data_IF_191071027975
#
_entry.id   IF_191071027975
#
_cell.length_a   1.000
_cell.length_b   1.000
_cell.length_c   1.000
_cell.angle_alpha   90.00
_cell.angle_beta   90.00
_cell.angle_gamma   90.00
#
_symmetry.space_group_name_H-M   'P 1'
#
loop_
_entity.id
_entity.type
_entity.pdbx_description
1 polymer ?
#
# COMPACT_ATOMS: atom_id res chain seq x y z
N UNK A 1 -24.42 19.69 -31.65
CA UNK A 1 -23.88 19.32 -29.72
C UNK A 1 -22.76 18.29 -29.78
N UNK A 2 -22.16 18.14 -30.75
CA UNK A 2 -20.93 17.45 -30.88
C UNK A 2 -19.68 17.82 -30.73
N UNK A 3 -19.26 18.58 -30.79
CA UNK A 3 -17.92 19.35 -30.24
C UNK A 3 -17.47 19.52 -28.46
N UNK A 4 -18.37 19.22 -27.80
CA UNK A 4 -17.64 19.32 -26.14
C UNK A 4 -17.25 17.90 -25.79
N UNK A 5 -18.36 17.11 -26.17
CA UNK A 5 -18.20 15.58 -26.11
C UNK A 5 -16.44 15.04 -26.32
N UNK A 6 -16.33 15.88 -27.34
CA UNK A 6 -14.73 14.83 -28.32
C UNK A 6 -14.04 15.44 -26.98
N UNK A 7 -13.94 16.88 -26.63
CA UNK A 7 -12.96 17.12 -26.44
C UNK A 7 -12.60 16.66 -24.84
N UNK A 8 -14.10 16.10 -24.07
CA UNK A 8 -13.68 15.55 -22.30
C UNK A 8 -12.92 14.31 -22.88
N UNK A 9 -13.25 13.35 -23.61
CA UNK A 9 -12.80 12.06 -23.95
C UNK A 9 -11.13 12.71 -24.41
N UNK A 10 -11.03 13.36 -25.20
CA UNK A 10 -9.56 13.96 -25.40
C UNK A 10 -8.59 13.65 -24.46
N UNK A 11 -9.31 14.44 -22.88
CA UNK A 11 -8.41 15.13 -21.74
C UNK A 11 -8.17 14.22 -20.82
N UNK A 12 -9.33 13.17 -21.31
CA UNK A 12 -8.95 12.46 -19.86
C UNK A 12 -8.02 10.51 -20.30
N UNK A 13 -7.76 10.75 -21.44
CA UNK A 13 -6.48 9.79 -21.81
C UNK A 13 -5.19 9.93 -21.68
N UNK A 14 -4.64 11.23 -21.29
CA UNK A 14 -3.48 11.92 -21.23
C UNK A 14 -3.39 11.57 -19.58
N UNK A 15 -4.64 11.80 -18.70
CA UNK A 15 -4.28 12.15 -17.32
C UNK A 15 -4.23 10.47 -17.19
N UNK A 16 -5.04 9.55 -17.38
CA UNK A 16 -4.75 8.46 -16.72
C UNK A 16 -3.66 7.36 -17.22
N UNK A 17 -2.66 8.12 -18.61
CA UNK A 17 -1.20 7.57 -19.21
C UNK A 17 -0.44 8.25 -17.84
N UNK A 18 -0.73 9.41 -17.56
CA UNK A 18 0.13 9.89 -16.34
C UNK A 18 0.28 10.02 -14.83
N UNK A 19 -1.63 9.37 -14.65
CA UNK A 19 -1.32 8.58 -13.43
C UNK A 19 -0.84 6.87 -13.29
N UNK A 20 -1.09 6.76 -14.59
CA UNK A 20 -0.26 5.28 -14.06
C UNK A 20 0.90 5.10 -14.32
N UNK A 21 1.85 5.52 -14.87
CA UNK A 21 3.32 6.12 -14.42
C UNK A 21 3.69 6.20 -13.63
N UNK A 22 2.58 7.51 -12.70
CA UNK A 22 3.40 7.91 -11.37
C UNK A 22 3.21 6.78 -10.17
N UNK A 23 2.38 6.39 -10.51
CA UNK A 23 1.68 5.15 -10.00
C UNK A 23 2.80 3.51 -10.02
N UNK A 24 3.27 3.51 -11.26
CA UNK A 24 4.44 2.64 -11.42
C UNK A 24 5.25 2.92 -10.55
N UNK A 25 5.70 4.58 -10.52
CA UNK A 25 7.33 4.89 -9.98
C UNK A 25 7.02 4.66 -8.45
N UNK A 26 5.29 4.82 -8.01
CA UNK A 26 5.67 4.73 -6.72
C UNK A 26 5.96 2.87 -6.25
N UNK A 27 5.14 2.72 -7.29
CA UNK A 27 5.73 0.48 -6.60
C UNK A 27 7.22 0.78 -6.48
N UNK A 28 7.95 1.07 -7.31
CA UNK A 28 9.60 1.30 -6.93
C UNK A 28 9.82 1.43 -5.82
N UNK A 29 9.76 2.37 -5.23
CA UNK A 29 10.00 3.07 -4.23
C UNK A 29 9.34 2.28 -2.75
N UNK A 30 7.94 1.82 -3.12
CA UNK A 30 7.48 0.57 -2.09
C UNK A 30 8.17 -0.66 -2.00
N UNK A 31 8.42 -1.45 -3.37
CA UNK A 31 9.27 -2.41 -2.69
C UNK A 31 10.67 -2.10 -2.27
N UNK A 32 11.29 -0.84 -2.26
CA UNK A 32 12.63 -0.91 -1.32
C UNK A 32 12.25 -0.51 0.08
N UNK A 33 10.50 -0.31 0.24
CA UNK A 33 10.27 0.17 1.65
C UNK A 33 10.22 -1.65 2.60
N UNK A 34 9.93 -2.46 1.87
CA UNK A 34 10.11 -3.71 2.44
C UNK A 34 12.26 -3.89 3.10
N UNK A 35 12.77 -3.50 2.33
CA UNK A 35 14.28 -3.76 2.82
C UNK A 35 14.28 -2.34 3.22
N UNK A 36 13.88 -1.33 3.45
CA UNK A 36 14.08 -0.76 4.70
C UNK A 36 13.65 -0.90 5.91
N UNK A 37 12.34 -1.14 5.87
CA UNK A 37 11.81 -2.12 7.24
C UNK A 37 12.23 -3.18 8.03
N UNK A 38 13.06 -3.97 6.94
CA UNK A 38 13.62 -5.29 7.43
C UNK A 38 14.92 -4.86 7.97
N UNK A 39 15.50 -3.29 6.96
CA UNK A 39 16.64 -3.12 7.98
C UNK A 39 16.68 -2.68 9.51
N UNK A 40 15.94 -1.86 9.56
CA UNK A 40 15.61 -1.20 11.02
C UNK A 40 14.69 -1.66 11.72
N UNK A 41 14.03 -2.98 11.57
CA UNK A 41 13.49 -3.84 12.60
C UNK A 41 14.71 -4.79 12.97
N UNK A 42 15.70 -5.31 11.99
CA UNK A 42 17.08 -6.05 12.74
C UNK A 42 17.85 -4.94 13.23
N UNK A 43 18.44 -3.93 12.88
CA UNK A 43 18.72 -2.80 13.94
C UNK A 43 18.64 -2.48 15.26
N UNK A 44 16.94 -3.29 15.26
CA UNK A 44 16.45 -2.93 16.43
C UNK A 44 15.93 -4.21 17.16
N UNK A 45 16.82 -5.51 17.31
CA UNK A 45 16.23 -6.48 17.80
C UNK A 45 16.22 -6.72 19.08
N UNK A 46 17.54 -5.74 19.76
CA UNK A 46 17.48 -5.78 21.56
C UNK A 46 16.27 -5.27 21.96
N UNK A 47 15.87 -3.87 21.49
CA UNK A 47 14.74 -3.62 21.69
C UNK A 47 13.41 -4.26 21.48
N UNK A 48 13.64 -5.30 20.67
CA UNK A 48 12.55 -5.83 20.01
C UNK A 48 12.19 -6.56 21.49
N UNK A 49 13.32 -7.39 21.20
CA UNK A 49 13.19 -8.56 22.65
C UNK A 49 13.10 -7.88 24.26
N UNK A 50 13.14 -6.38 23.97
CA UNK A 50 13.18 -5.80 25.68
C UNK A 50 11.70 -5.38 25.71
N UNK A 51 11.26 -4.55 24.54
CA UNK A 51 10.15 -3.32 25.04
C UNK A 51 8.55 -3.88 23.76
N UNK A 52 9.28 -5.97 23.47
CA UNK A 52 8.09 -6.53 22.63
C UNK A 52 7.83 -5.70 21.37
N UNK A 53 7.64 -6.46 20.26
CA UNK A 53 7.81 -6.32 18.46
C UNK A 53 6.45 -5.05 18.52
N UNK A 54 5.45 -5.37 18.76
CA UNK A 54 3.91 -4.26 18.71
C UNK A 54 4.50 -2.74 19.24
N UNK A 55 5.45 -2.54 20.63
CA UNK A 55 5.53 -1.29 20.79
C UNK A 55 6.62 -0.98 20.30
N UNK A 56 7.85 -1.62 19.73
CA UNK A 56 8.51 -0.80 18.47
C UNK A 56 7.91 -0.35 17.30
N UNK A 57 7.88 -1.78 17.14
CA UNK A 57 6.95 -1.04 15.13
C UNK A 57 5.98 -0.26 15.39
N UNK A 58 4.84 0.04 16.25
CA UNK A 58 4.21 0.78 16.33
C UNK A 58 4.75 2.49 16.62
N UNK A 59 6.01 2.21 17.29
CA UNK A 59 6.87 3.33 17.35
C UNK A 59 7.42 3.66 15.60
N UNK A 60 8.20 2.84 15.41
CA UNK A 60 8.74 3.20 14.15
C UNK A 60 7.47 3.95 12.99
N UNK A 61 6.23 2.97 13.02
CA UNK A 61 5.43 3.42 12.14
C UNK A 61 4.69 5.45 12.77
N UNK A 62 4.73 5.04 13.94
CA UNK A 62 4.84 6.67 14.16
C UNK A 62 4.82 7.55 13.78
N UNK A 63 6.73 7.18 13.68
CA UNK A 63 8.19 8.37 13.09
C UNK A 63 8.31 8.62 11.72
N UNK A 64 7.49 7.79 10.74
CA UNK A 64 7.76 7.45 9.67
C UNK A 64 6.38 8.42 8.89
N UNK A 65 5.20 7.92 9.68
CA UNK A 65 3.73 9.41 9.26
C UNK A 65 4.13 10.44 10.13
N UNK A 66 4.91 10.74 10.92
CA UNK A 66 5.29 11.94 11.46
C UNK A 66 6.02 12.77 10.70
N UNK A 67 7.22 12.10 9.93
CA UNK A 67 7.76 12.91 9.15
C UNK A 67 6.60 13.44 7.82
N UNK A 68 5.94 12.55 7.74
CA UNK A 68 5.45 12.72 6.61
C UNK A 68 3.80 14.03 6.71
N UNK A 69 3.45 13.49 8.09
CA UNK A 69 2.66 14.56 8.29
C UNK A 69 3.10 16.22 8.24
N UNK A 70 4.35 16.23 8.59
CA UNK A 70 5.22 17.63 8.70
C UNK A 70 5.90 17.68 7.16
N UNK A 71 5.88 17.29 6.27
CA UNK A 71 6.35 17.08 5.13
C UNK A 71 5.10 17.83 4.41
N UNK A 72 3.62 17.48 4.39
CA UNK A 72 2.40 17.48 3.72
C UNK A 72 2.25 18.69 4.17
N UNK A 73 1.90 18.80 5.52
CA UNK A 73 1.95 20.68 6.10
C UNK A 73 2.57 21.45 6.15
N UNK A 74 3.90 21.22 5.29
CA UNK A 74 5.17 22.38 4.89
C UNK A 74 4.92 22.45 3.81
N UNK A 75 4.92 21.30 2.80
CA UNK A 75 5.00 21.01 1.51
C UNK A 75 4.12 22.02 0.87
N UNK A 76 2.85 21.26 1.11
CA UNK A 76 1.25 21.62 0.87
C UNK A 76 0.47 22.94 1.86
N UNK A 77 1.18 24.00 2.21
CA UNK A 77 0.00 24.40 3.15
C UNK A 77 -1.63 24.66 3.29
N UNK A 78 -2.22 24.63 1.64
CA UNK A 78 -3.17 24.31 1.64
C UNK A 78 -3.88 22.96 2.09
N UNK A 79 -3.43 21.94 2.35
CA UNK A 79 -3.95 20.75 3.07
C UNK A 79 -3.87 21.49 4.79
N UNK A 80 -4.25 22.28 5.07
CA UNK A 80 -3.71 22.40 6.54
C UNK A 80 -5.34 22.62 6.90
N UNK A 81 -6.02 23.72 5.72
CA UNK A 81 -7.42 23.87 5.82
C UNK A 81 -8.40 22.37 6.55
N UNK A 82 -8.02 21.40 5.53
CA UNK A 82 -8.54 20.72 6.17
C UNK A 82 -8.76 19.57 7.36
N UNK A 83 -7.76 20.53 8.39
CA UNK A 83 -7.49 20.45 9.75
C UNK A 83 -9.17 20.87 10.49
N UNK A 84 -9.43 21.85 9.58
CA UNK A 84 -10.69 22.91 10.65
C UNK A 84 -12.05 21.87 10.02
N UNK A 85 -11.96 21.39 8.94
CA UNK A 85 -13.36 20.33 8.20
C UNK A 85 -13.39 19.41 8.97
N UNK A 86 -14.57 18.88 9.84
CA UNK A 86 -15.14 17.45 10.28
C UNK A 86 -15.40 16.82 9.67
N UNK A 87 -15.94 17.26 8.20
CA UNK A 87 -16.00 15.97 6.84
C UNK A 87 -14.82 15.55 6.72
N UNK A 88 -13.78 16.19 6.52
CA UNK A 88 -12.38 16.11 6.19
C UNK A 88 -11.75 14.73 7.14
N UNK A 89 -12.14 15.14 8.57
CA UNK A 89 -11.54 14.23 9.47
C UNK A 89 -12.41 12.91 9.76
N UNK A 90 -13.75 12.53 9.05
CA UNK A 90 -14.49 11.20 8.76
C UNK A 90 -13.73 10.48 7.57
N UNK A 91 -13.35 11.37 6.70
CA UNK A 91 -13.23 10.63 6.07
C UNK A 91 -11.17 10.35 5.88
N UNK A 92 -10.46 11.23 6.33
CA UNK A 92 -9.29 11.21 6.83
C UNK A 92 -8.89 10.35 8.12
N UNK A 93 -9.83 9.80 9.15
CA UNK A 93 -9.74 9.24 9.86
C UNK A 93 -10.06 7.55 9.39
N UNK A 94 -10.86 7.28 8.30
CA UNK A 94 -11.53 5.86 7.78
C UNK A 94 -10.01 5.27 7.16
N UNK A 95 -9.29 6.63 5.91
CA UNK A 95 -8.24 6.18 5.61
C UNK A 95 -7.31 6.03 6.10
N UNK A 96 -6.90 6.93 7.72
CA UNK A 96 -5.75 6.84 8.36
C UNK A 96 -5.96 5.66 9.19
N UNK A 97 -7.66 5.16 9.64
CA UNK A 97 -7.56 3.97 10.38
C UNK A 97 -7.18 2.54 9.51
N UNK A 98 -7.33 2.61 8.25
CA UNK A 98 -7.32 1.07 7.79
C UNK A 98 -5.71 0.86 7.21
N UNK A 99 -4.84 2.16 7.08
CA UNK A 99 -3.41 2.45 6.99
C UNK A 99 -2.71 1.85 8.03
N UNK A 100 -3.56 2.46 9.13
CA UNK A 100 -2.88 2.15 10.83
C UNK A 100 -2.89 0.62 10.78
N UNK A 101 -4.15 0.23 10.74
CA UNK A 101 -4.10 -0.88 11.05
C UNK A 101 -3.07 -2.22 9.67
N UNK A 102 -3.16 -1.67 8.23
CA UNK A 102 -2.24 -2.10 7.14
C UNK A 102 -0.92 -2.18 7.93
N UNK A 103 -0.33 -0.87 7.88
CA UNK A 103 1.45 -0.77 8.24
C UNK A 103 1.61 -1.30 9.73
N UNK A 104 1.26 -1.50 10.44
CA UNK A 104 1.45 -1.74 11.85
C UNK A 104 1.24 -3.74 11.81
N UNK A 105 0.23 -3.71 10.97
CA UNK A 105 0.38 -5.28 10.81
C UNK A 105 1.44 -5.98 9.75
N UNK A 106 1.27 -5.34 9.14
CA UNK A 106 2.60 -5.56 7.67
C UNK A 106 4.03 -5.66 8.64
N UNK A 107 4.34 -4.72 8.93
CA UNK A 107 5.79 -4.31 10.05
C UNK A 107 5.74 -5.00 10.68
N UNK A 108 4.62 -5.80 12.09
CA UNK A 108 5.26 -6.59 12.46
C UNK A 108 5.04 -7.88 12.13
N UNK A 109 4.41 -8.47 10.98
CA UNK A 109 4.17 -9.69 10.71
C UNK A 109 5.72 -9.79 9.84
N UNK A 110 6.55 -8.90 9.46
CA UNK A 110 7.56 -8.41 8.61
C UNK A 110 9.34 -9.10 10.08
N UNK A 111 8.93 -8.58 10.74
CA UNK A 111 9.50 -9.28 11.82
C UNK A 111 10.16 -10.46 11.95
N UNK A 112 9.12 -11.57 11.23
CA UNK A 112 8.99 -12.64 11.30
C UNK A 112 9.19 -13.59 10.07
N UNK A 113 9.08 -12.79 8.65
CA UNK A 113 8.89 -13.01 7.46
C UNK A 113 10.14 -12.50 6.47
N UNK A 114 10.36 -12.95 5.76
CA UNK A 114 11.04 -12.01 4.70
C UNK A 114 11.10 -11.13 4.14
N UNK A 115 11.10 -10.12 3.26
CA UNK A 115 10.53 -8.95 2.84
C UNK A 115 9.87 -9.35 1.23
N UNK A 116 10.48 -10.56 0.70
CA UNK A 116 9.48 -11.41 -0.28
C UNK A 116 8.60 -11.37 -0.27
N UNK A 117 8.65 -12.38 1.26
CA UNK A 117 7.24 -12.98 0.96
C UNK A 117 6.65 -12.01 1.88
N UNK A 118 6.90 -11.18 2.50
CA UNK A 118 5.45 -9.96 2.89
C UNK A 118 5.16 -9.35 1.55
N UNK A 119 5.94 -8.47 0.91
CA UNK A 119 5.55 -8.26 -0.74
C UNK A 119 4.49 -9.04 -1.47
N UNK A 120 5.33 -10.61 -1.72
CA UNK A 120 4.02 -10.94 -2.38
C UNK A 120 3.11 -11.21 -1.39
N UNK A 121 2.84 -11.63 -0.21
CA UNK A 121 1.44 -11.95 0.70
C UNK A 121 0.57 -10.47 0.67
N UNK A 122 1.30 -9.38 0.93
CA UNK A 122 0.19 -7.70 0.77
C UNK A 122 -0.26 -8.13 -0.39
N UNK A 123 0.84 -8.22 -1.49
CA UNK A 123 -0.11 -8.58 -2.98
C UNK A 123 -1.43 -8.66 -3.47
N UNK A 124 -1.79 -9.62 -2.52
CA UNK A 124 -3.01 -10.11 -2.19
C UNK A 124 -4.37 -9.15 -2.39
N UNK A 125 -3.69 -8.00 -1.54
CA UNK A 125 -4.94 -7.03 -2.17
C UNK A 125 -5.36 -6.54 -3.45
N UNK A 126 -4.67 -7.09 -4.54
CA UNK A 126 -4.98 -7.00 -5.99
C UNK A 126 -6.57 -7.81 -5.74
N UNK A 127 -6.68 -9.18 -5.31
CA UNK A 127 -7.32 -10.48 -5.37
C UNK A 127 -8.27 -9.38 -4.59
N UNK A 128 -8.38 -9.01 -3.30
CA UNK A 128 -9.18 -8.60 -2.61
C UNK A 128 -9.71 -7.44 -3.10
N UNK A 129 -9.26 -6.27 -3.32
CA UNK A 129 -9.62 -5.26 -4.26
C UNK A 129 -10.94 -5.67 -5.50
N UNK A 130 -10.25 -6.11 -5.93
CA UNK A 130 -11.29 -7.34 -6.98
C UNK A 130 -12.60 -7.91 -6.86
N UNK A 131 -12.31 -8.48 -5.41
CA UNK A 131 -13.28 -8.98 -4.97
C UNK A 131 -14.34 -8.59 -4.46
N UNK A 132 -13.75 -7.22 -3.43
CA UNK A 132 -14.61 -6.29 -2.83
C UNK A 132 -15.46 -5.48 -3.76
N UNK A 133 -14.71 -4.90 -4.72
CA UNK A 133 -15.43 -3.68 -5.49
C UNK A 133 -16.63 -4.54 -6.15
N UNK A 134 -16.44 -6.08 -6.40
CA UNK A 134 -17.66 -6.63 -7.24
C UNK A 134 -18.60 -7.01 -6.41
N UNK A 135 -18.29 -7.18 -4.90
CA UNK A 135 -19.55 -7.14 -3.57
C UNK A 135 -20.07 -5.96 -3.41
N UNK A 136 -19.34 -4.42 -3.65
CA UNK A 136 -19.94 -3.34 -3.47
C UNK A 136 -20.42 -2.63 -4.59
N UNK A 137 -20.95 -3.69 -5.70
CA UNK A 137 -21.41 -3.76 -7.46
C UNK A 137 -22.41 -4.89 -7.64
N UNK A 138 -23.86 -4.04 -8.18
CA UNK A 138 -24.83 -4.81 -8.76
C UNK A 138 -24.30 -5.14 -9.73
N UNK A 139 -23.27 -5.76 -10.53
CA UNK A 139 -22.58 -6.31 -11.48
C UNK A 139 -22.25 -7.74 -11.53
N UNK A 140 -22.84 -8.40 -12.00
CA UNK A 140 -21.96 -10.47 -12.34
C UNK A 140 -20.41 -10.22 -12.74
N UNK A 141 -19.18 -10.81 -11.94
CA UNK A 141 -17.99 -10.58 -12.67
C UNK A 141 -18.11 -11.31 -13.69
N UNK A 142 -17.36 -11.04 -14.83
CA UNK A 142 -16.55 -11.33 -15.68
C UNK A 142 -15.86 -13.22 -15.18
N UNK A 143 -15.70 -13.94 -15.91
CA UNK A 143 -15.12 -15.22 -15.61
C UNK A 143 -13.06 -14.86 -15.58
N UNK A 144 -13.23 -14.20 -16.78
CA UNK A 144 -11.71 -13.95 -17.00
C UNK A 144 -11.20 -13.02 -15.51
N UNK A 145 -12.44 -12.28 -14.69
CA UNK A 145 -11.26 -12.12 -13.50
C UNK A 145 -11.02 -13.08 -12.50
N UNK A 146 -11.85 -14.30 -12.29
CA UNK A 146 -11.89 -14.78 -11.72
C UNK A 146 -10.26 -16.16 -11.62
N UNK A 147 -10.22 -16.24 -13.59
CA UNK A 147 -9.04 -16.69 -13.88
C UNK A 147 -7.96 -15.80 -13.52
N UNK A 148 -7.82 -14.29 -13.37
CA UNK A 148 -7.01 -13.31 -13.09
C UNK A 148 -6.39 -13.28 -11.85
N UNK A 149 -7.32 -13.43 -10.84
CA UNK A 149 -7.26 -13.92 -9.51
C UNK A 149 -6.60 -14.60 -9.12
N UNK A 150 -7.44 -15.70 -9.48
CA UNK A 150 -6.83 -17.44 -9.50
C UNK A 150 -5.01 -17.24 -9.73
N UNK A 151 -4.98 -16.93 -11.15
CA UNK A 151 -3.51 -17.15 -11.47
C UNK A 151 -2.75 -15.94 -10.39
N UNK A 152 -2.83 -14.94 -10.41
CA UNK A 152 -2.25 -14.00 -9.03
C UNK A 152 -2.27 -14.50 -8.12
N UNK A 153 -3.19 -15.21 -6.75
CA UNK A 153 -2.82 -15.58 -6.44
C UNK A 153 -1.92 -16.94 -6.11
N UNK A 154 -1.83 -18.08 -6.79
CA UNK A 154 -1.27 -19.25 -7.56
C UNK A 154 0.25 -18.22 -7.82
N UNK A 155 0.72 -17.37 -8.47
CA UNK A 155 1.85 -17.01 -8.58
C UNK A 155 2.25 -16.49 -7.58
N UNK A 156 1.74 -15.52 -6.76
CA UNK A 156 2.17 -15.23 -5.10
C UNK A 156 2.66 -16.49 -4.49
N UNK A 157 2.20 -17.56 -4.30
CA UNK A 157 2.38 -18.47 -3.59
C UNK A 157 3.25 -19.36 -3.95
N UNK A 158 3.82 -19.47 -4.98
CA UNK A 158 4.94 -19.76 -5.71
C UNK A 158 6.36 -18.98 -5.45
N UNK A 159 6.43 -17.48 -5.52
CA UNK A 159 7.44 -17.12 -5.45
C UNK A 159 8.97 -17.32 -5.04
N UNK A 160 8.46 -17.83 -3.66
CA UNK A 160 9.86 -18.67 -2.48
C UNK A 160 10.04 -19.47 -3.11
N UNK A 161 9.15 -20.53 -3.75
CA UNK A 161 9.46 -22.44 -4.22
C UNK A 161 8.34 -22.76 -3.70
N UNK A 162 8.02 -23.88 -3.97
CA UNK A 162 6.62 -24.99 -3.62
C UNK A 162 6.00 -24.56 -2.81
N UNK A 163 4.75 -24.12 -2.35
CA UNK A 163 3.89 -23.94 -1.56
C UNK A 163 4.06 -24.75 -0.24
N UNK A 164 4.35 -24.05 0.47
CA UNK A 164 4.68 -24.74 2.23
C UNK A 164 3.02 -24.66 2.71
N UNK A 165 3.00 -25.68 3.03
CA UNK A 165 1.30 -25.82 3.68
C UNK A 165 1.67 -25.38 5.48
N UNK A 166 3.00 -25.08 5.87
CA UNK A 166 3.33 -24.32 7.27
C UNK A 166 3.56 -22.88 7.13
N UNK A 167 1.94 -22.60 7.59
CA UNK A 167 1.77 -20.80 7.51
C UNK A 167 2.06 -20.75 9.05
N UNK A 168 3.30 -20.23 9.56
CA UNK A 168 3.17 -19.05 10.82
C UNK A 168 2.00 -18.15 11.21
N UNK A 169 2.34 -17.30 12.11
CA UNK A 169 1.97 -15.86 12.14
C UNK A 169 1.99 -14.48 11.12
N UNK A 170 3.13 -14.59 11.01
CA UNK A 170 4.06 -13.56 10.22
C UNK A 170 3.05 -13.63 9.05
N UNK A 171 2.83 -15.06 8.22
CA UNK A 171 2.41 -14.81 6.79
C UNK A 171 0.72 -15.10 6.73
N UNK A 172 0.19 -15.24 8.21
CA UNK A 172 -1.36 -14.82 8.62
C UNK A 172 -1.71 -13.16 8.56
N UNK A 173 -0.78 -12.78 9.75
CA UNK A 173 -0.84 -11.37 9.70
C UNK A 173 -0.63 -10.46 8.18
N UNK A 174 0.41 -11.02 7.45
CA UNK A 174 0.84 -10.18 6.31
C UNK A 174 -1.00 -10.26 4.97
N UNK A 175 -1.54 -11.71 5.34
CA UNK A 175 -2.89 -11.60 4.67
C UNK A 175 -3.66 -10.87 4.92
N UNK A 176 -4.05 -10.53 6.04
CA UNK A 176 -4.96 -9.67 7.24
C UNK A 176 -4.65 -8.00 6.72
N UNK A 177 -3.38 -8.39 6.80
CA UNK A 177 -2.85 -6.91 6.02
C UNK A 177 -3.19 -6.15 4.78
N UNK A 178 -3.01 -7.24 3.92
CA UNK A 178 -3.26 -7.26 2.53
C UNK A 178 -5.29 -6.73 2.45
N UNK A 179 -5.82 -7.07 3.17
CA UNK A 179 -7.49 -6.51 3.15
C UNK A 179 -7.48 -5.27 3.52
N UNK A 180 -6.58 -4.70 4.74
CA UNK A 180 -7.03 -3.73 4.58
C UNK A 180 -6.10 -2.52 4.07
N UNK A 181 -5.30 -2.90 2.89
CA UNK A 181 -4.95 -2.53 1.56
C UNK A 181 -5.81 -2.32 0.93
N UNK A 182 -6.99 -3.21 0.70
CA UNK A 182 -7.24 -3.36 -0.55
C UNK A 182 -9.01 -2.48 -0.31
N UNK A 183 -9.27 -2.43 1.28
CA UNK A 183 -10.25 -1.13 1.64
C UNK A 183 -9.74 -0.17 1.49
N UNK A 184 -8.58 0.34 1.98
CA UNK A 184 -7.87 1.36 1.64
C UNK A 184 -7.95 1.75 0.28
N UNK A 185 -7.56 1.05 -0.61
CA UNK A 185 -7.50 1.47 -2.08
C UNK A 185 -8.98 1.87 -3.04
N UNK A 186 -9.70 1.18 -2.32
CA UNK A 186 -11.26 1.43 -3.03
C UNK A 186 -11.74 2.92 -2.23
N UNK A 187 -11.30 3.17 -0.77
CA UNK A 187 -11.76 4.14 -0.33
C UNK A 187 -11.40 5.14 -0.75
N UNK A 188 -9.64 4.88 -0.98
CA UNK A 188 -8.85 6.42 -1.17
C UNK A 188 -9.87 7.18 -2.78
N UNK A 189 -10.15 6.07 -3.37
CA UNK A 189 -10.12 6.32 -4.96
C UNK A 189 -12.31 7.43 -4.69
N UNK A 190 -12.83 6.36 -4.26
CA UNK A 190 -13.96 7.19 -3.42
C UNK A 190 -13.85 8.50 -2.47
N UNK A 191 -13.14 8.34 -1.65
CA UNK A 191 -12.90 9.61 -0.97
C UNK A 191 -12.31 11.01 -1.58
N UNK A 192 -11.18 10.71 -2.42
CA UNK A 192 -10.55 11.48 -3.36
C UNK A 192 -11.25 12.18 -4.66
N UNK A 193 -12.16 11.07 -4.79
CA UNK A 193 -13.13 12.11 -5.55
C UNK A 193 -14.33 12.75 -5.30
N UNK A 194 -14.57 12.83 -4.22
CA UNK A 194 -15.57 13.54 -3.64
C UNK A 194 -14.68 14.83 -2.18
N UNK A 195 -13.50 14.68 -2.09
CA UNK A 195 -12.94 15.39 -1.57
C UNK A 195 -10.95 15.78 -1.74
N UNK A 196 -10.85 16.78 -1.77
CA UNK A 196 -8.97 17.51 -1.80
C UNK A 196 -8.47 16.55 -1.55
N UNK A 197 -8.01 15.61 -1.89
CA UNK A 197 -6.84 15.19 -1.35
C UNK A 197 -5.55 14.86 -0.70
N UNK A 198 -5.18 15.89 -0.83
CA UNK A 198 -4.37 17.03 -0.32
C UNK A 198 -4.77 16.74 1.15
N UNK A 199 -5.67 17.51 1.50
CA UNK A 199 -6.65 17.45 3.13
C UNK A 199 -6.89 16.00 3.23
N UNK A 200 -7.55 15.21 2.50
CA UNK A 200 -7.35 13.64 3.21
C UNK A 200 -6.27 13.40 3.68
N UNK A 201 -4.85 13.52 3.16
CA UNK A 201 -3.68 12.88 3.18
C UNK A 201 -3.22 13.47 4.31
N UNK A 202 -3.45 14.88 4.25
CA UNK A 202 -2.46 15.39 5.88
C UNK A 202 -3.69 14.80 7.18
N UNK A 203 -4.54 14.45 7.24
CA UNK A 203 -5.12 14.32 7.81
C UNK A 203 -5.71 12.75 8.57
N UNK A 204 -4.78 11.87 7.34
CA UNK A 204 -4.86 10.23 7.70
C UNK A 204 -3.75 10.38 8.04
N UNK A 205 -2.56 11.07 7.65
CA UNK A 205 -1.19 10.87 8.22
C UNK A 205 -0.82 11.23 9.78
N UNK A 206 -2.07 12.24 10.15
CA UNK A 206 -1.85 12.46 11.66
C UNK A 206 -2.25 11.19 12.57
N UNK A 207 -3.88 11.11 11.94
CA UNK A 207 -4.47 9.40 12.39
C UNK A 207 -3.27 8.30 12.82
N UNK A 208 -2.57 8.30 11.31
CA UNK A 208 -2.01 7.15 11.79
C UNK A 208 -0.67 7.52 12.36
N UNK A 209 -0.01 8.53 12.49
CA UNK A 209 1.18 9.11 13.32
C UNK A 209 1.10 9.25 14.87
N UNK A 210 0.08 10.19 14.94
CA UNK A 210 -0.62 9.72 16.49
C UNK A 210 -0.99 8.55 17.30
N UNK A 211 -1.49 7.86 16.14
CA UNK A 211 -2.71 6.65 16.92
C UNK A 211 -1.41 5.84 17.44
N UNK A 212 -0.51 5.85 16.10
CA UNK A 212 0.48 4.73 16.37
C UNK A 212 1.93 4.98 17.46
N UNK A 213 1.74 5.89 17.71
CA UNK A 213 2.75 6.61 19.01
C UNK A 213 1.79 6.27 20.25
N UNK A 214 0.67 6.68 20.32
CA UNK A 214 -0.51 6.16 21.51
C UNK A 214 -0.34 4.57 21.68
N UNK A 215 -0.35 4.14 20.68
CA UNK A 215 -0.04 2.73 20.93
C UNK A 215 0.94 2.09 21.17
N UNK A 216 2.14 2.53 20.87
CA UNK A 216 3.97 2.30 21.31
C UNK A 216 4.05 2.99 22.74
N UNK A 217 3.03 4.16 23.14
CA UNK A 217 3.47 4.14 24.47
C UNK A 217 3.02 3.54 25.16
N UNK A 218 1.53 3.24 24.99
CA UNK A 218 0.23 2.61 25.84
C UNK A 218 0.79 1.13 25.63
N UNK A 219 1.75 0.37 25.18
CA UNK A 219 2.11 -0.61 25.31
C UNK A 219 3.13 -0.93 25.54
N UNK A 220 4.36 -0.55 25.99
CA UNK A 220 5.06 -0.61 26.29
C UNK A 220 5.28 -0.70 27.57
N UNK A 221 6.33 -1.35 28.51
CA UNK A 221 6.55 -1.21 29.92
C UNK A 221 6.74 0.29 30.51
N UNK A 222 7.91 0.46 29.51
CA UNK A 222 9.09 1.85 29.88
C UNK A 222 9.39 2.75 28.38
N UNK A 223 7.75 2.95 28.13
CA UNK A 223 7.84 4.04 27.36
C UNK A 223 8.94 5.19 27.03
N UNK A 224 9.34 5.80 27.83
CA UNK A 224 10.67 7.05 28.24
C UNK A 224 11.44 6.10 27.39
N UNK A 225 12.04 5.07 28.12
CA UNK A 225 13.36 4.47 28.00
C UNK A 225 12.99 3.95 26.40
N UNK A 226 12.35 3.08 26.06
CA UNK A 226 11.79 2.68 24.08
C UNK A 226 12.08 3.37 23.76
N UNK A 227 11.58 4.99 23.54
CA UNK A 227 11.53 6.13 22.81
C UNK A 227 13.15 6.69 22.61
N UNK A 228 14.11 6.99 23.87
CA UNK A 228 14.85 7.40 23.77
C UNK A 228 16.21 6.28 22.81
N UNK A 229 16.13 5.04 23.24
CA UNK A 229 17.00 3.88 23.04
C UNK A 229 16.41 3.73 21.35
N UNK A 230 15.20 3.77 20.77
CA UNK A 230 15.03 3.84 19.04
C UNK A 230 15.77 4.35 18.54
N UNK A 231 15.60 5.40 18.90
CA UNK A 231 16.10 6.64 18.41
C UNK A 231 17.31 7.06 17.94
N UNK A 232 18.12 6.42 19.59
CA UNK A 232 19.68 6.49 19.70
C UNK A 232 20.06 5.82 18.83
N UNK A 233 19.50 4.62 18.31
CA UNK A 233 19.92 3.08 18.10
C UNK A 233 21.00 3.28 16.38
N UNK A 234 21.99 3.19 16.70
CA UNK A 234 22.54 3.14 14.89
C UNK A 234 22.22 2.10 14.11
N UNK A 235 22.27 2.70 12.90
CA UNK A 235 21.17 1.72 11.43
C UNK A 235 20.02 1.86 11.81
N UNK A 236 18.95 2.74 12.14
CA UNK A 236 17.80 3.03 12.56
C UNK A 236 17.27 4.36 11.83
N UNK A 237 18.14 5.30 12.13
CA UNK A 237 17.38 6.97 11.38
C UNK A 237 17.34 6.68 10.13
N UNK A 238 18.64 6.27 9.45
CA UNK A 238 18.87 6.36 7.57
C UNK A 238 16.91 5.68 7.01
N UNK A 239 16.53 4.12 7.83
CA UNK A 239 15.72 3.78 7.34
C UNK A 239 14.07 4.09 7.66
N UNK A 240 14.16 4.73 8.74
CA UNK A 240 12.80 5.71 9.46
C UNK A 240 12.85 6.65 8.21
N UNK A 241 13.83 8.01 7.82
CA UNK A 241 13.94 8.62 7.25
C UNK A 241 13.17 8.64 5.93
N UNK A 242 13.77 7.09 5.30
CA UNK A 242 13.93 6.65 3.65
C UNK A 242 12.40 6.35 4.06
N UNK A 243 11.41 5.86 4.76
CA UNK A 243 10.24 5.15 4.97
C UNK A 243 9.71 6.55 5.18
N UNK A 244 9.92 7.49 6.01
CA UNK A 244 8.80 9.00 6.19
C UNK A 244 8.88 9.04 4.55
N UNK A 245 10.17 9.93 4.54
CA UNK A 245 10.03 10.65 3.27
C UNK A 245 9.59 10.33 1.73
N UNK A 246 10.39 8.90 1.63
CA UNK A 246 10.12 7.94 0.42
C UNK A 246 8.60 7.47 -0.03
N UNK A 247 8.45 6.47 1.67
CA UNK A 247 7.74 5.40 1.54
C UNK A 247 6.22 5.77 1.79
N UNK A 248 5.89 6.79 2.68
CA UNK A 248 5.22 7.69 3.00
C UNK A 248 4.44 8.93 2.81
N UNK A 249 5.48 9.78 2.35
CA UNK A 249 5.32 11.19 2.38
C UNK A 249 5.35 11.47 0.34
N UNK A 250 5.81 10.86 -0.59
CA UNK A 250 6.24 10.86 -1.58
C UNK A 250 5.04 10.02 -2.61
N UNK A 251 4.85 8.31 -2.03
CA UNK A 251 4.00 7.96 -2.28
C UNK A 251 3.00 8.02 -2.03
N UNK A 252 2.54 7.96 -0.67
CA UNK A 252 0.85 8.08 -1.16
C UNK A 252 0.18 9.34 -1.06
N UNK A 253 1.11 9.87 -1.30
CA UNK A 253 0.66 11.86 -1.50
C UNK A 253 0.06 11.67 -2.92
N UNK A 254 1.70 11.05 -3.72
CA UNK A 254 0.98 10.65 -4.86
C UNK A 254 0.33 9.45 -5.63
N UNK A 255 -0.04 8.77 -4.62
CA UNK A 255 -1.23 7.75 -4.37
C UNK A 255 -2.52 8.46 -4.58
N UNK A 256 -2.83 9.45 -3.51
CA UNK A 256 -4.17 9.88 -3.47
C UNK A 256 -4.38 11.12 -4.61
N UNK A 257 -3.68 11.77 -4.72
CA UNK A 257 -3.75 12.84 -5.81
C UNK A 257 -3.90 11.70 -7.16
N UNK A 258 -3.21 10.86 -7.64
CA UNK A 258 -3.49 10.20 -8.79
C UNK A 258 -4.31 8.78 -9.17
N UNK A 259 -4.20 8.25 -8.24
CA UNK A 259 -5.06 6.41 -7.60
C UNK A 259 -7.05 7.76 -8.37
N UNK A 260 -7.32 8.03 -7.83
CA UNK A 260 -8.66 8.85 -8.35
C UNK A 260 -9.06 8.89 -9.59
N UNK A 261 -8.15 8.90 -10.73
CA UNK A 261 -7.80 9.02 -11.87
C UNK A 261 -7.90 7.33 -12.85
N UNK A 262 -8.16 6.49 -11.96
CA UNK A 262 -8.07 5.31 -12.35
C UNK A 262 -9.22 4.27 -11.62
N UNK A 263 -9.90 3.09 -11.69
CA UNK A 263 -10.42 2.47 -11.03
C UNK A 263 -9.44 1.58 -10.52
N UNK A 264 -10.34 1.61 -8.82
CA UNK A 264 -9.79 0.62 -7.93
C UNK A 264 -8.62 -0.43 -7.84
N UNK A 265 -9.45 -1.34 -9.37
CA UNK A 265 -8.74 -2.75 -9.63
C UNK A 265 -7.76 -2.32 -10.30
N UNK A 266 -8.03 -1.54 -11.80
CA UNK A 266 -6.42 -1.49 -12.16
C UNK A 266 -5.60 -0.60 -11.40
N UNK A 267 -5.57 0.25 -10.00
CA UNK A 267 -4.51 0.80 -9.30
C UNK A 267 -3.80 -0.29 -8.90
N UNK A 268 -4.47 -1.30 -7.86
CA UNK A 268 -4.21 -2.18 -7.34
C UNK A 268 -3.09 -3.02 -8.29
N UNK A 269 -3.60 -3.33 -9.37
CA UNK A 269 -3.06 -4.51 -10.42
C UNK A 269 -1.62 -3.19 -10.78
N UNK A 270 -1.48 -2.09 -10.96
CA UNK A 270 -0.21 -1.48 -11.53
C UNK A 270 0.56 -1.47 -9.85
N UNK A 271 0.32 -1.81 -8.81
CA UNK A 271 0.51 -1.97 -7.37
C UNK A 271 1.41 -2.95 -7.20
N UNK A 272 0.35 -4.08 -7.46
CA UNK A 272 1.24 -5.70 -8.01
C UNK A 272 2.94 -5.82 -8.57
N UNK A 273 3.41 -4.50 -9.05
CA UNK A 273 4.83 -4.85 -9.78
C UNK A 273 5.43 -4.23 -8.04
N UNK A 274 4.98 -4.06 -6.87
CA UNK A 274 5.93 -3.73 -5.81
C UNK A 274 6.58 -5.31 -5.24
N UNK A 275 6.24 -6.50 -4.90
CA UNK A 275 7.03 -7.77 -4.76
C UNK A 275 7.61 -7.89 -6.25
N UNK A 276 8.26 -7.38 -7.27
CA UNK A 276 8.39 -8.15 -8.33
C UNK A 276 9.80 -6.82 -7.75
N UNK A 277 9.89 -5.57 -7.62
CA UNK A 277 11.05 -4.54 -7.11
C UNK A 277 11.70 -4.80 -5.96
N UNK A 278 10.79 -5.38 -4.69
CA UNK A 278 11.18 -6.21 -3.43
C UNK A 278 12.28 -7.15 -3.62
N UNK A 279 11.73 -7.93 -4.37
CA UNK A 279 12.81 -9.22 -4.90
C UNK A 279 14.07 -8.84 -5.71
N UNK A 280 13.68 -8.01 -6.83
CA UNK A 280 14.72 -7.59 -7.60
C UNK A 280 15.82 -6.67 -6.58
N UNK A 281 15.72 -6.16 -5.52
CA UNK A 281 16.37 -5.40 -4.40
C UNK A 281 17.10 -6.32 -3.48
N UNK A 282 16.00 -7.21 -2.89
CA UNK A 282 16.51 -8.40 -2.36
C UNK A 282 17.94 -9.40 -2.54
N UNK A 283 17.50 -9.48 -4.11
CA UNK A 283 18.76 -10.26 -4.76
C UNK A 283 19.76 -9.35 -4.89
N UNK A 284 19.57 -8.27 -5.51
CA UNK A 284 20.91 -7.23 -5.68
C UNK A 284 21.70 -7.06 -4.29
N UNK A 285 20.85 -7.23 -3.05
CA UNK A 285 21.48 -7.25 -1.60
C UNK A 285 21.66 -8.11 -1.14
N UNK A 286 21.76 -9.44 -1.73
CA UNK A 286 21.87 -10.78 -1.46
C UNK A 286 21.13 -11.07 0.06
N UNK A 287 20.38 -10.79 -0.01
CA UNK A 287 19.01 -10.74 1.34
C UNK A 287 17.73 -11.77 0.78
N UNK A 288 18.41 -12.47 -0.55
CA UNK A 288 17.02 -13.11 -1.15
C UNK A 288 18.05 -13.72 -1.98
N UNK A 289 18.15 -15.59 -2.03
CA UNK A 289 18.76 -16.01 -3.07
C UNK A 289 18.24 -16.69 -4.10
N UNK A 290 18.86 -16.56 -5.20
CA UNK A 290 17.64 -16.84 -6.69
C UNK A 290 17.28 -18.10 -6.79
N UNK A 291 16.16 -18.03 -7.33
CA UNK A 291 15.67 -19.53 -7.21
C UNK A 291 14.75 -19.12 -8.62
N UNK A 292 14.16 -20.53 -9.48
CA UNK A 292 13.97 -20.57 -10.79
C UNK A 292 12.55 -20.14 -10.21
N UNK A 293 11.94 -20.54 -9.56
CA UNK A 293 10.50 -20.18 -8.68
C UNK A 293 9.98 -18.43 -8.61
N UNK A 294 11.72 -18.06 -8.41
CA UNK A 294 10.91 -16.54 -9.12
C UNK A 294 10.41 -16.00 -9.55
N UNK A 295 10.84 -16.48 -11.00
CA UNK A 295 10.21 -15.74 -12.65
C UNK A 295 9.17 -16.57 -12.74
N UNK A 296 8.79 -17.87 -12.30
CA UNK A 296 7.98 -19.06 -12.36
C UNK A 296 6.76 -17.76 -11.59
N UNK A 297 6.81 -17.84 -10.36
CA UNK A 297 5.84 -17.23 -9.25
C UNK A 297 5.35 -16.01 -9.84
N UNK A 298 6.08 -14.78 -10.28
CA UNK A 298 6.13 -13.80 -10.65
C UNK A 298 5.99 -13.43 -11.92
N UNK A 299 6.01 -14.44 -12.66
CA UNK A 299 5.52 -14.22 -14.34
C UNK A 299 3.92 -14.57 -13.80
N UNK A 300 3.61 -15.71 -13.35
CA UNK A 300 2.31 -15.97 -13.06
C UNK A 300 1.65 -14.80 -12.74
N UNK A 301 2.07 -14.33 -11.86
CA UNK A 301 1.56 -13.37 -10.66
C UNK A 301 0.63 -12.30 -11.34
N UNK A 302 1.88 -12.02 -12.68
CA UNK A 302 2.05 -10.67 -13.25
C UNK A 302 0.92 -10.60 -14.53
N UNK A 303 1.05 -12.17 -15.44
CA UNK A 303 -0.07 -12.84 -16.07
C UNK A 303 -1.55 -12.52 -15.73
N UNK A 304 -1.75 -13.15 -14.16
CA UNK A 304 -3.19 -12.82 -13.60
C UNK A 304 -3.72 -11.46 -13.26
N UNK A 305 -2.53 -10.42 -13.20
CA UNK A 305 -2.83 -9.18 -12.80
C UNK A 305 -3.24 -8.46 -13.91
N UNK A 306 -2.61 -8.94 -15.63
CA UNK A 306 -3.03 -8.58 -16.67
C UNK A 306 -4.29 -8.45 -17.43
N UNK A 307 -4.61 -9.97 -16.95
CA UNK A 307 -5.92 -10.70 -17.39
C UNK A 307 -7.16 -9.89 -16.90
N UNK A 308 -6.42 -9.69 -15.47
CA UNK A 308 -7.82 -8.85 -14.65
C UNK A 308 -7.73 -7.09 -15.14
N UNK A 309 -6.77 -6.96 -15.68
CA UNK A 309 -7.10 -4.97 -16.14
C UNK A 309 -7.58 -5.56 -17.72
N UNK A 310 -7.44 -6.17 -18.44
CA UNK A 310 -7.78 -6.36 -19.56
C UNK A 310 -9.25 -6.06 -19.65
N UNK A 311 -9.93 -7.46 -18.87
CA UNK A 311 -11.19 -7.65 -18.53
C UNK A 311 -11.87 -6.90 -17.44
N UNK A 312 -11.19 -5.98 -17.05
CA UNK A 312 -11.95 -4.33 -15.99
C UNK A 312 -11.87 -3.38 -17.03
N UNK A 313 -10.96 -3.19 -18.29
CA UNK A 313 -11.33 -2.04 -19.12
C UNK A 313 -11.98 -2.48 -20.37
N UNK A 314 -12.62 -3.50 -20.53
CA UNK A 314 -13.91 -3.96 -21.58
C UNK A 314 -15.16 -3.49 -21.37
N UNK A 315 -14.92 -3.51 -19.59
CA UNK A 315 -16.50 -3.00 -18.91
C UNK A 315 -16.82 -1.82 -18.93
N UNK A 316 -16.01 -0.33 -18.97
CA UNK A 316 -16.03 0.64 -18.56
C UNK A 316 -16.44 1.01 -20.38
N UNK A 317 -15.79 0.40 -21.42
CA UNK A 317 -15.98 0.62 -22.45
C UNK A 317 -17.35 0.13 -22.86
N UNK A 318 -17.65 -0.92 -22.50
CA UNK A 318 -19.11 -1.32 -22.99
C UNK A 318 -20.37 -0.81 -22.19
N UNK A 319 -20.42 -0.02 -21.00
CA UNK A 319 -21.47 0.57 -19.91
C UNK A 319 -21.18 2.38 -20.82
N UNK A 320 -19.68 3.20 -21.28
CA UNK A 320 -20.39 4.04 -22.13
C UNK A 320 -21.10 4.26 -23.12
N UNK A 321 -21.07 3.03 -23.77
CA UNK A 321 -22.03 2.76 -24.95
C UNK A 321 -23.10 2.61 -24.59
N UNK A 322 -23.79 2.15 -23.72
CA UNK A 322 -24.96 1.70 -23.47
C UNK A 322 -25.70 3.32 -22.72
N UNK A 323 -24.64 3.95 -22.41
CA UNK A 323 -25.61 5.55 -21.66
C UNK A 323 -25.62 6.24 -22.73
N UNK A 324 -25.03 6.21 -23.88
CA UNK A 324 -25.35 6.83 -25.29
C UNK A 324 -26.48 6.42 -26.11
N UNK A 325 -27.33 5.40 -25.95
CA UNK A 325 -28.68 5.46 -26.57
C UNK A 325 -29.55 5.46 -25.74
#
# INVERSE_FOLDING_TARGET
MDGDDQATVSSFVPQRRKAALVLLSVTLIWGATFIWMKQALNALEVEIETFGTFSVVAYLVALRFLIATVLVAVVFPKARSGVRLPVIWKGGGMLGGLMLVGFVSQMVALNDINPSTSAFLTSLYVVMTAVLTLWMSDQAPRRALYWGVLMATVGAGFIEGPPHLSWGWGEIITVACALFFALHIIFTQRLTLAFDPLMLTLTSFMVVGFASLALALGSSDAPATMVVEVVTREGVLLPVVLLGVGGSFFCLVALNMFQRHMHPVQAAIIYAFEPVWATLFGLGLGLVSWSWWIPFGGGVLLLGNIVVELTSSENEDLTAHQTDV
#
